data_IF_871040466693
#
_entry.id   IF_871040466693
#
_cell.length_a   1.000
_cell.length_b   1.000
_cell.length_c   1.000
_cell.angle_alpha   90.00
_cell.angle_beta   90.00
_cell.angle_gamma   90.00
#
_symmetry.space_group_name_H-M   'P 1'
#
loop_
_entity.id
_entity.type
_entity.pdbx_description
1 polymer ?
#
# COMPACT_ATOMS: atom_id res chain seq x y z
N UNK A 1 37.22 16.13 44.33
CA UNK A 1 36.39 14.78 43.26
C UNK A 1 34.96 16.03 42.88
N UNK A 2 35.29 16.47 41.71
CA UNK A 2 33.90 17.10 41.54
C UNK A 2 33.08 15.93 40.30
N UNK A 3 32.27 15.32 40.61
CA UNK A 3 31.53 14.18 39.51
C UNK A 3 29.73 14.69 40.31
N UNK A 4 29.15 15.39 41.29
CA UNK A 4 28.11 16.13 41.47
C UNK A 4 27.03 17.20 40.99
N UNK A 5 27.97 17.70 39.66
CA UNK A 5 27.00 18.77 39.11
C UNK A 5 26.74 18.24 37.68
N UNK A 6 26.83 17.86 37.46
CA UNK A 6 26.28 16.93 35.99
C UNK A 6 24.86 16.41 36.11
N UNK A 7 24.72 15.56 37.34
CA UNK A 7 23.59 14.52 37.15
C UNK A 7 22.20 15.09 37.79
N UNK A 8 22.39 16.34 38.49
CA UNK A 8 21.33 17.79 38.54
C UNK A 8 20.63 18.13 37.52
N UNK A 9 21.64 18.44 36.43
CA UNK A 9 21.15 18.74 35.35
C UNK A 9 20.18 18.09 34.45
N UNK A 10 20.89 16.79 34.25
CA UNK A 10 19.85 15.91 33.32
C UNK A 10 18.52 15.89 33.80
N UNK A 11 18.71 15.74 34.68
CA UNK A 11 17.27 15.08 35.85
C UNK A 11 16.49 16.20 35.78
N UNK A 12 17.01 17.55 35.97
CA UNK A 12 16.10 18.92 36.00
C UNK A 12 15.85 18.73 34.21
N UNK A 13 16.53 18.56 33.44
CA UNK A 13 15.98 18.82 31.42
C UNK A 13 15.01 17.19 31.15
N UNK A 14 15.19 16.53 32.18
CA UNK A 14 14.37 15.03 32.07
C UNK A 14 12.92 15.71 32.38
N UNK A 15 12.62 16.56 33.42
CA UNK A 15 11.11 16.92 34.16
C UNK A 15 11.14 17.88 33.52
N UNK A 16 11.95 18.95 33.14
CA UNK A 16 11.13 19.66 32.51
C UNK A 16 10.72 19.39 30.60
N UNK A 17 11.61 18.55 30.24
CA UNK A 17 11.40 18.17 28.87
C UNK A 17 9.56 16.76 29.25
N UNK A 18 9.59 16.32 30.42
CA UNK A 18 8.42 15.38 31.02
C UNK A 18 7.01 16.40 31.52
N UNK A 19 7.52 17.54 32.28
CA UNK A 19 6.26 18.62 32.20
C UNK A 19 5.94 19.36 30.28
N UNK A 20 7.12 19.18 29.41
CA UNK A 20 6.98 20.02 28.61
C UNK A 20 5.73 19.04 27.47
N UNK A 21 5.83 18.00 27.47
CA UNK A 21 5.46 16.49 27.44
C UNK A 21 3.63 16.62 27.80
N UNK A 22 3.52 16.47 29.14
CA UNK A 22 2.72 16.44 30.44
C UNK A 22 1.46 17.64 29.77
N UNK A 23 1.57 18.66 29.29
CA UNK A 23 1.15 19.85 29.45
C UNK A 23 0.82 20.24 27.55
N UNK A 24 0.91 19.05 26.92
CA UNK A 24 0.40 19.00 25.60
C UNK A 24 -0.93 18.32 26.18
N UNK A 25 -2.02 19.16 26.66
CA UNK A 25 -3.36 19.12 26.99
C UNK A 25 -3.86 18.18 25.62
N UNK A 26 -4.16 16.96 25.46
CA UNK A 26 -4.22 16.42 24.18
C UNK A 26 -5.32 16.61 24.05
N UNK A 27 -5.79 17.63 22.84
CA UNK A 27 -6.94 17.95 23.19
C UNK A 27 -7.84 17.05 21.84
N UNK A 28 -8.62 16.46 21.81
CA UNK A 28 -9.10 15.28 20.65
C UNK A 28 -9.35 15.76 19.94
N UNK A 29 -8.54 15.10 18.54
CA UNK A 29 -8.52 15.51 17.59
C UNK A 29 -9.89 15.20 16.61
N UNK A 30 -10.99 14.40 17.51
CA UNK A 30 -12.13 14.08 16.89
C UNK A 30 -12.76 15.20 17.08
N UNK A 31 -12.72 16.30 17.01
CA UNK A 31 -13.82 17.40 17.24
C UNK A 31 -13.99 17.83 15.95
N UNK A 32 -15.80 18.32 15.95
CA UNK A 32 -16.23 18.51 14.48
C UNK A 32 -16.10 19.30 14.07
N UNK A 33 -15.56 20.39 14.63
CA UNK A 33 -14.75 22.37 14.12
C UNK A 33 -13.22 21.63 13.12
N UNK A 34 -12.31 20.29 13.88
CA UNK A 34 -12.03 20.09 12.73
C UNK A 34 -11.71 19.48 11.97
N UNK A 35 -13.03 19.23 11.65
CA UNK A 35 -13.35 18.60 10.24
C UNK A 35 -14.10 19.20 9.14
N UNK A 36 -14.56 20.28 10.11
CA UNK A 36 -15.29 21.38 9.35
C UNK A 36 -14.23 22.76 8.64
N UNK A 37 -13.41 22.85 9.19
CA UNK A 37 -11.66 23.96 8.79
C UNK A 37 -11.18 22.89 7.53
N UNK A 38 -11.12 21.51 7.62
CA UNK A 38 -10.94 20.74 6.35
C UNK A 38 -11.54 20.78 5.28
N UNK A 39 -13.07 20.76 5.34
CA UNK A 39 -13.86 20.69 4.30
C UNK A 39 -13.22 20.75 3.47
N UNK A 40 -13.50 22.12 2.79
CA UNK A 40 -12.71 22.63 1.49
C UNK A 40 -11.66 21.50 0.46
N UNK A 41 -11.06 20.83 1.16
CA UNK A 41 -9.74 19.96 1.10
C UNK A 41 -10.56 18.51 1.09
N UNK A 42 -11.09 18.23 2.22
CA UNK A 42 -11.64 16.84 2.35
C UNK A 42 -12.95 16.72 1.08
N UNK A 43 -13.94 17.50 0.76
CA UNK A 43 -14.59 17.15 -0.24
C UNK A 43 -13.64 16.67 -1.76
N UNK A 44 -12.94 17.40 -2.42
CA UNK A 44 -12.81 16.57 -3.54
C UNK A 44 -11.76 15.46 -3.38
N UNK A 45 -11.35 15.17 -2.34
CA UNK A 45 -10.94 13.85 -1.84
C UNK A 45 -11.66 12.53 -1.39
N UNK A 46 -12.49 12.73 -0.87
CA UNK A 46 -13.71 12.06 -0.75
C UNK A 46 -14.59 11.67 -1.75
N UNK A 47 -15.15 12.78 -3.06
CA UNK A 47 -15.43 12.78 -3.78
C UNK A 47 -14.78 11.82 -5.13
N UNK A 48 -13.30 12.24 -4.73
CA UNK A 48 -12.65 11.33 -5.80
C UNK A 48 -12.55 9.36 -5.10
N UNK A 49 -12.20 9.51 -4.32
CA UNK A 49 -12.15 8.24 -3.69
C UNK A 49 -13.60 7.81 -4.02
N UNK A 50 -14.86 7.96 -3.56
CA UNK A 50 -15.83 6.98 -3.61
C UNK A 50 -16.50 6.61 -4.84
N UNK A 51 -16.15 8.18 -6.11
CA UNK A 51 -15.83 7.63 -7.45
C UNK A 51 -15.11 6.50 -7.92
N UNK A 52 -13.96 6.44 -7.37
CA UNK A 52 -12.68 5.16 -8.11
C UNK A 52 -13.10 4.02 -6.86
N UNK A 53 -13.84 3.99 -6.10
CA UNK A 53 -14.60 3.03 -5.16
C UNK A 53 -15.82 2.40 -5.75
N UNK A 54 -16.23 3.15 -6.52
CA UNK A 54 -17.57 3.07 -7.00
C UNK A 54 -17.28 1.77 -8.28
N UNK A 55 -16.42 2.68 -9.40
CA UNK A 55 -15.76 2.40 -10.17
C UNK A 55 -14.45 0.58 -10.39
N UNK A 56 -14.42 0.39 -8.73
CA UNK A 56 -13.86 -0.70 -8.48
C UNK A 56 -14.61 -1.66 -8.35
N UNK A 57 -15.72 -1.29 -7.87
CA UNK A 57 -16.81 -2.19 -7.81
C UNK A 57 -17.65 -2.37 -8.79
N UNK A 58 -17.86 -1.80 -9.99
CA UNK A 58 -18.71 -1.66 -10.85
C UNK A 58 -17.52 -2.92 -12.11
N UNK A 59 -16.09 -2.60 -12.26
CA UNK A 59 -15.24 -3.23 -13.25
C UNK A 59 -15.32 -4.71 -13.31
N UNK A 60 -16.18 -5.62 -12.17
CA UNK A 60 -16.13 -7.31 -12.21
C UNK A 60 -17.54 -7.58 -12.82
N UNK A 61 -18.67 -6.75 -13.10
CA UNK A 61 -19.86 -6.78 -13.23
C UNK A 61 -19.96 -6.35 -15.22
N UNK A 62 -18.88 -5.21 -15.57
CA UNK A 62 -19.09 -4.73 -16.91
C UNK A 62 -18.86 -5.53 -17.67
N UNK A 63 -19.53 -5.85 -18.72
CA UNK A 63 -19.41 -6.40 -19.46
C UNK A 63 -19.22 -8.49 -19.61
N UNK A 64 -19.89 -8.74 -18.09
CA UNK A 64 -20.01 -10.02 -18.43
C UNK A 64 -20.92 -10.62 -19.10
N UNK A 65 -22.15 -9.58 -19.68
CA UNK A 65 -23.11 -10.45 -21.01
C UNK A 65 -22.17 -10.14 -22.10
N UNK A 66 -21.17 -9.64 -22.77
CA UNK A 66 -20.48 -9.36 -23.96
C UNK A 66 -19.78 -11.42 -23.94
N UNK A 67 -20.20 -12.34 -24.11
CA UNK A 67 -20.30 -13.55 -24.74
C UNK A 67 -19.51 -13.43 -26.08
N UNK A 68 -18.73 -12.40 -26.67
CA UNK A 68 -17.90 -12.77 -27.90
C UNK A 68 -16.85 -13.04 -27.76
N UNK A 69 -16.44 -14.32 -28.71
CA UNK A 69 -15.36 -14.76 -28.86
C UNK A 69 -14.52 -14.14 -29.00
N UNK A 70 -14.29 -12.82 -29.76
CA UNK A 70 -13.34 -12.02 -30.40
C UNK A 70 -12.81 -10.82 -29.42
N UNK A 71 -13.53 -10.42 -28.24
CA UNK A 71 -13.07 -9.49 -27.22
C UNK A 71 -14.14 -10.00 -26.09
N UNK A 72 -13.48 -10.75 -25.09
CA UNK A 72 -14.02 -11.03 -23.60
C UNK A 72 -13.96 -9.24 -23.05
N UNK A 73 -15.31 -9.73 -22.56
CA UNK A 73 -15.73 -8.31 -21.33
C UNK A 73 -14.57 -7.72 -20.54
N UNK A 74 -14.77 -6.67 -20.30
CA UNK A 74 -13.72 -5.83 -19.03
C UNK A 74 -13.77 -7.12 -17.70
N UNK A 75 -14.95 -7.78 -17.18
CA UNK A 75 -14.92 -8.90 -16.54
C UNK A 75 -14.24 -9.67 -16.42
N UNK A 76 -15.08 -10.56 -17.87
CA UNK A 76 -14.06 -12.07 -18.40
C UNK A 76 -12.44 -11.44 -18.31
N UNK A 77 -11.75 -10.41 -18.84
CA UNK A 77 -10.41 -10.14 -18.96
C UNK A 77 -10.12 -10.03 -17.76
N UNK A 78 -10.43 -9.46 -16.53
CA UNK A 78 -9.86 -9.17 -15.53
C UNK A 78 -9.76 -10.47 -14.53
N UNK A 79 -11.25 -10.95 -14.40
CA UNK A 79 -10.97 -12.45 -13.90
C UNK A 79 -10.09 -13.35 -14.61
N UNK A 80 -10.13 -13.45 -16.11
CA UNK A 80 -8.89 -14.29 -16.26
C UNK A 80 -7.40 -13.88 -16.06
N UNK A 81 -7.16 -12.53 -16.12
CA UNK A 81 -6.10 -12.08 -15.73
C UNK A 81 -5.48 -12.33 -14.49
N UNK A 82 -6.68 -12.15 -13.28
CA UNK A 82 -6.83 -12.43 -12.27
C UNK A 82 -5.70 -13.80 -11.74
N UNK A 83 -6.40 -14.41 -12.36
CA UNK A 83 -6.20 -16.06 -12.40
C UNK A 83 -4.87 -16.14 -13.07
N UNK A 84 -3.86 -15.73 -14.14
CA UNK A 84 -2.81 -15.67 -14.53
C UNK A 84 -2.16 -14.77 -13.88
N UNK A 85 -2.40 -14.09 -13.21
CA UNK A 85 -1.48 -12.70 -12.30
C UNK A 85 -0.77 -14.07 -11.48
N UNK A 86 0.39 -14.86 -12.27
CA UNK A 86 0.99 -15.75 -10.84
C UNK A 86 1.95 -14.42 -10.07
N UNK A 87 1.45 -13.83 -9.93
CA UNK A 87 2.58 -12.43 -8.87
C UNK A 87 1.45 -12.71 -7.62
N UNK A 88 0.24 -13.35 -7.67
CA UNK A 88 -0.89 -13.25 -6.67
C UNK A 88 -0.89 -14.65 -5.63
N UNK A 89 -0.62 -14.38 -4.63
CA UNK A 89 -0.87 -15.31 -3.29
C UNK A 89 -2.78 -15.84 -4.19
N UNK A 90 -3.24 -14.61 -3.75
CA UNK A 90 -4.67 -14.48 -3.67
C UNK A 90 -5.68 -14.85 -5.20
N UNK A 91 -4.50 -15.25 -6.09
CA UNK A 91 -5.44 -15.80 -7.26
C UNK A 91 -6.00 -17.00 -7.59
N UNK A 92 -5.58 -17.87 -6.36
CA UNK A 92 -6.00 -19.21 -5.78
C UNK A 92 -7.26 -18.52 -5.05
N UNK A 93 -7.58 -17.17 -4.43
CA UNK A 93 -8.30 -17.57 -3.20
C UNK A 93 -9.69 -16.46 -3.64
N UNK A 94 -9.21 -14.80 -4.17
CA UNK A 94 -9.94 -14.34 -4.43
C UNK A 94 -10.45 -14.59 -6.10
N UNK A 95 -11.81 -14.41 -5.89
CA UNK A 95 -12.43 -13.96 -6.87
C UNK A 95 -12.30 -12.63 -7.52
N UNK A 96 -12.79 -12.28 -8.71
CA UNK A 96 -12.47 -10.56 -8.96
C UNK A 96 -13.40 -10.02 -8.28
N UNK A 97 -14.79 -9.98 -7.96
CA UNK A 97 -15.66 -9.08 -6.82
C UNK A 97 -14.69 -9.08 -5.60
N UNK A 98 -14.30 -10.35 -4.68
CA UNK A 98 -13.64 -9.94 -3.62
C UNK A 98 -12.09 -8.95 -3.53
N UNK A 99 -11.65 -9.09 -5.04
CA UNK A 99 -10.10 -8.16 -5.12
C UNK A 99 -11.08 -6.90 -5.63
N UNK A 100 -11.90 -6.65 -5.97
CA UNK A 100 -12.14 -5.31 -6.28
C UNK A 100 -12.48 -5.08 -4.86
N UNK A 101 -13.62 -5.60 -3.97
CA UNK A 101 -13.38 -5.44 -2.37
C UNK A 101 -12.50 -5.18 -1.32
N UNK A 102 -11.73 -5.68 -1.74
CA UNK A 102 -10.42 -5.75 -1.00
C UNK A 102 -9.97 -4.82 -1.04
N UNK A 103 -9.44 -3.71 -2.83
CA UNK A 103 -8.65 -2.90 -2.89
C UNK A 103 -9.43 -1.44 -2.25
N UNK A 104 -11.24 -1.47 -2.53
CA UNK A 104 -12.36 -0.61 -2.25
C UNK A 104 -11.94 -0.37 -0.51
N UNK A 105 -12.02 -1.00 0.11
CA UNK A 105 -11.66 -1.14 1.46
C UNK A 105 -10.63 -0.61 1.83
N UNK A 106 -9.93 -1.24 1.20
CA UNK A 106 -8.13 -0.40 1.09
C UNK A 106 -7.62 1.02 1.24
N UNK A 107 -8.54 1.18 0.11
CA UNK A 107 -8.82 2.98 -0.83
C UNK A 107 -9.26 3.41 0.43
N UNK A 108 -10.41 3.48 1.16
CA UNK A 108 -11.42 3.69 2.28
C UNK A 108 -10.92 4.05 3.35
N UNK A 109 -9.77 3.01 3.77
CA UNK A 109 -8.75 3.14 4.84
C UNK A 109 -7.69 3.85 4.63
N UNK A 110 -7.42 4.72 3.58
CA UNK A 110 -6.31 5.28 2.89
C UNK A 110 -7.17 6.51 3.43
N UNK A 111 -8.53 6.57 2.94
CA UNK A 111 -8.96 8.22 3.08
C UNK A 111 -9.32 8.51 4.51
N UNK A 112 -9.96 7.51 5.63
CA UNK A 112 -9.71 7.35 6.66
C UNK A 112 -8.63 7.72 6.98
N UNK A 113 -7.54 7.34 6.96
CA UNK A 113 -6.37 8.06 7.74
C UNK A 113 -6.06 9.51 7.39
N UNK A 114 -6.35 9.90 5.88
CA UNK A 114 -5.97 11.07 5.56
C UNK A 114 -6.84 11.92 6.39
N UNK A 115 -8.45 11.48 6.95
CA UNK A 115 -9.16 12.36 7.73
C UNK A 115 -8.83 12.62 8.79
N UNK A 116 -8.21 11.25 9.05
CA UNK A 116 -8.17 11.82 10.81
C UNK A 116 -6.72 12.17 11.00
N UNK A 117 -5.50 12.53 10.20
CA UNK A 117 -4.68 13.06 10.01
C UNK A 117 -4.85 14.94 9.69
N UNK A 118 -5.59 15.12 8.55
CA UNK A 118 -6.46 16.26 8.88
C UNK A 118 -6.83 17.04 9.84
N UNK A 119 -7.74 16.06 10.79
CA UNK A 119 -8.11 16.50 12.22
C UNK A 119 -7.17 16.89 12.97
N UNK A 120 -6.10 16.05 13.24
CA UNK A 120 -5.09 16.59 13.99
C UNK A 120 -4.48 17.30 13.16
N UNK A 121 -4.49 17.79 12.27
CA UNK A 121 -3.49 18.65 11.62
C UNK A 121 -4.46 20.18 12.22
N UNK A 122 -5.57 20.56 11.58
CA UNK A 122 -6.89 21.14 12.24
C UNK A 122 -6.87 21.48 13.84
N UNK A 123 -6.80 20.50 15.15
CA UNK A 123 -6.41 20.30 16.11
C UNK A 123 -5.03 21.33 16.31
N UNK A 124 -4.54 21.29 15.69
CA UNK A 124 -2.82 22.47 15.84
C UNK A 124 -2.69 23.58 15.44
N UNK A 125 -3.53 23.76 14.25
CA UNK A 125 -3.68 24.97 13.19
C UNK A 125 -4.93 24.74 12.56
N UNK A 126 -6.12 25.49 12.79
CA UNK A 126 -7.16 25.54 12.60
C UNK A 126 -7.05 26.23 10.73
N UNK A 127 -6.35 27.25 10.92
CA UNK A 127 -5.82 27.64 9.33
C UNK A 127 -5.12 26.93 8.60
N UNK A 128 -4.74 26.38 8.79
CA UNK A 128 -3.60 25.60 7.89
C UNK A 128 -4.46 24.83 7.00
N UNK A 129 -5.57 24.44 6.75
CA UNK A 129 -6.57 24.19 4.97
C UNK A 129 -6.43 25.33 3.99
N UNK A 130 -7.16 26.60 4.91
CA UNK A 130 -6.66 27.49 4.11
C UNK A 130 -5.22 28.18 3.32
N UNK A 131 -4.18 28.23 3.88
CA UNK A 131 -3.46 28.38 3.55
C UNK A 131 -2.21 27.55 3.15
N UNK A 132 -2.70 26.28 2.80
CA UNK A 132 -2.71 25.02 1.62
C UNK A 132 -2.98 25.60 0.48
N UNK A 133 -4.49 25.66 0.54
CA UNK A 133 -4.83 26.08 -0.69
C UNK A 133 -4.54 27.43 -1.65
N UNK A 134 -4.25 28.62 -0.60
CA UNK A 134 -3.80 29.82 -0.93
C UNK A 134 -2.54 29.75 -1.48
N UNK A 135 -1.34 28.90 -1.49
CA UNK A 135 -0.40 28.38 -1.31
C UNK A 135 0.17 27.99 -2.52
N UNK A 136 0.80 27.93 -3.46
CA UNK A 136 1.43 27.39 -4.85
C UNK A 136 1.54 26.24 -4.29
N UNK A 137 2.45 25.91 -3.49
CA UNK A 137 3.62 24.60 -2.80
C UNK A 137 2.65 23.80 -2.16
N UNK A 138 1.37 24.01 -1.35
CA UNK A 138 0.44 23.50 -0.72
C UNK A 138 0.06 21.74 -1.14
N UNK A 139 0.61 21.39 -2.39
CA UNK A 139 -0.01 20.56 -2.74
C UNK A 139 1.67 19.43 -2.65
N UNK A 140 2.95 20.18 -2.35
CA UNK A 140 3.91 19.52 -1.62
C UNK A 140 3.75 19.28 -0.25
N UNK A 141 2.94 19.22 0.01
CA UNK A 141 2.42 19.03 2.38
C UNK A 141 3.08 17.61 2.09
N UNK A 142 3.58 16.89 2.72
CA UNK A 142 3.85 15.23 2.74
C UNK A 142 2.56 14.53 2.70
N UNK A 143 1.95 15.52 3.19
CA UNK A 143 0.35 14.59 3.30
C UNK A 143 -0.35 14.30 2.37
N UNK A 144 -0.29 15.22 1.63
CA UNK A 144 -1.04 15.56 0.14
C UNK A 144 -0.59 14.33 -0.88
N UNK A 145 0.87 14.45 -0.57
CA UNK A 145 1.82 13.24 -1.60
C UNK A 145 1.88 12.07 -0.93
N UNK A 146 1.97 11.78 0.31
CA UNK A 146 1.37 10.25 0.88
C UNK A 146 0.33 9.81 0.38
N UNK A 147 -0.97 10.81 0.52
CA UNK A 147 -2.17 10.19 -0.45
C UNK A 147 -2.32 9.81 -1.79
N UNK A 148 -1.34 10.90 -2.43
CA UNK A 148 -1.52 10.80 -3.68
C UNK A 148 -0.68 9.10 -4.30
N UNK A 149 0.36 9.28 -3.57
CA UNK A 149 1.26 7.84 -3.72
C UNK A 149 0.56 6.52 -3.45
N UNK A 150 -0.18 6.72 -2.07
CA UNK A 150 -0.91 5.68 -1.88
C UNK A 150 -2.29 4.94 -2.31
N UNK A 151 -3.35 6.52 -3.20
CA UNK A 151 -3.78 6.60 -4.38
C UNK A 151 -3.59 5.54 -5.69
N UNK A 152 -2.67 6.35 -6.00
CA UNK A 152 -1.94 5.65 -7.22
C UNK A 152 -1.09 4.29 -7.20
N UNK A 153 -0.94 3.81 -6.32
CA UNK A 153 -0.15 2.33 -5.84
C UNK A 153 -1.54 1.82 -5.95
N UNK A 154 -2.67 2.35 -5.36
CA UNK A 154 -3.81 1.26 -5.16
C UNK A 154 -4.39 0.75 -6.62
N UNK A 155 -4.56 2.12 -7.27
CA UNK A 155 -5.24 2.01 -9.01
C UNK A 155 -4.30 1.40 -9.67
N UNK A 156 -3.01 1.78 -9.71
CA UNK A 156 -2.11 0.91 -10.60
C UNK A 156 -2.21 -0.48 -10.31
N UNK A 157 -2.21 -0.94 -9.04
CA UNK A 157 -2.76 -2.54 -9.34
C UNK A 157 -3.57 -2.94 -9.72
N UNK A 158 -4.63 -1.96 -9.70
CA UNK A 158 -5.91 -2.65 -10.18
C UNK A 158 -5.43 -2.71 -12.07
N UNK A 159 -5.14 -1.58 -12.49
CA UNK A 159 -4.80 -1.08 -13.65
C UNK A 159 -3.75 -2.81 -14.15
N UNK A 160 -2.97 -2.68 -13.36
CA UNK A 160 -1.93 -3.74 -13.24
C UNK A 160 -2.52 -5.50 -13.51
N UNK A 161 -3.49 -5.58 -12.84
CA UNK A 161 -4.07 -7.18 -12.82
C UNK A 161 -5.21 -7.05 -14.26
N UNK A 162 -5.93 -5.75 -14.36
CA UNK A 162 -6.70 -5.54 -15.71
C UNK A 162 -6.32 -6.18 -16.99
N UNK A 163 -4.70 -5.44 -16.84
CA UNK A 163 -4.28 -5.27 -18.57
C UNK A 163 -2.88 -5.91 -18.37
N UNK A 164 -1.97 -6.24 -17.50
CA UNK A 164 -0.87 -6.11 -17.58
C UNK A 164 -0.27 -7.26 -17.01
N UNK A 165 -1.01 -8.30 -16.13
CA UNK A 165 -1.08 -9.32 -15.02
C UNK A 165 0.46 -10.14 -15.21
N UNK A 166 0.85 -10.10 -16.39
CA UNK A 166 2.29 -10.88 -16.45
C UNK A 166 3.18 -10.30 -16.08
N UNK A 167 3.26 -9.05 -16.08
CA UNK A 167 4.46 -8.13 -16.07
C UNK A 167 4.51 -8.11 -14.35
N UNK A 168 4.96 -8.69 -13.92
CA UNK A 168 4.88 -9.48 -12.24
C UNK A 168 5.46 -7.98 -11.34
N UNK A 169 6.47 -7.56 -12.26
CA UNK A 169 7.23 -6.70 -11.29
C UNK A 169 6.68 -5.27 -11.21
N UNK A 170 5.51 -4.70 -11.88
CA UNK A 170 4.93 -3.66 -12.19
C UNK A 170 3.88 -3.81 -10.93
N UNK A 171 3.07 -5.00 -10.69
CA UNK A 171 2.43 -5.43 -9.54
C UNK A 171 3.15 -5.24 -8.09
N UNK A 172 4.26 -5.63 -8.09
CA UNK A 172 4.97 -5.47 -6.81
C UNK A 172 5.25 -4.23 -6.19
N UNK A 173 5.99 -3.33 -7.99
CA UNK A 173 6.03 -1.87 -7.64
C UNK A 173 4.85 -0.91 -6.82
N UNK A 174 3.88 -1.31 -7.44
CA UNK A 174 2.30 -0.25 -7.34
C UNK A 174 2.08 -0.80 -5.85
N UNK A 175 1.71 -2.11 -5.42
CA UNK A 175 2.00 -3.32 -4.28
C UNK A 175 2.68 -2.02 -2.89
N UNK A 176 3.86 -1.92 -3.46
CA UNK A 176 5.27 -1.59 -2.05
C UNK A 176 4.71 -0.19 -1.92
N UNK A 177 3.90 0.66 -2.54
CA UNK A 177 4.07 2.30 -2.34
C UNK A 177 3.51 2.65 -1.19
N UNK A 178 2.05 1.43 -1.23
CA UNK A 178 1.29 2.08 -0.32
C UNK A 178 1.41 1.78 1.07
N UNK A 179 2.20 -0.01 1.11
CA UNK A 179 2.93 -0.14 2.18
C UNK A 179 3.94 1.08 2.82
N UNK A 180 4.72 1.14 1.74
CA UNK A 180 5.79 2.69 2.29
C UNK A 180 5.09 3.74 2.98
N UNK A 181 4.24 4.08 2.41
CA UNK A 181 3.26 5.25 3.22
C UNK A 181 2.81 4.73 4.35
N UNK A 182 1.93 3.64 4.28
CA UNK A 182 1.87 3.14 5.63
C UNK A 182 2.54 2.61 6.59
N UNK A 183 3.68 1.98 6.52
CA UNK A 183 4.86 2.23 7.42
C UNK A 183 5.31 3.56 8.12
N UNK A 184 5.57 4.29 7.13
CA UNK A 184 5.76 5.63 7.32
C UNK A 184 4.71 6.53 8.49
N UNK A 185 3.66 5.73 8.18
CA UNK A 185 2.65 6.66 9.02
C UNK A 185 2.32 6.30 10.47
N UNK A 186 2.56 4.46 10.33
CA UNK A 186 2.85 4.16 11.51
C UNK A 186 4.02 4.22 12.44
N UNK A 187 5.18 4.80 11.78
CA UNK A 187 6.40 4.76 12.47
C UNK A 187 6.32 6.56 12.86
N UNK A 188 4.96 6.68 12.36
CA UNK A 188 4.56 8.64 13.21
C UNK A 188 4.00 8.67 14.25
N UNK A 189 2.93 7.28 14.27
CA UNK A 189 2.46 7.22 15.94
C UNK A 189 2.99 7.71 16.84
N UNK A 190 2.01 8.45 17.76
CA UNK A 190 3.06 8.80 19.15
C UNK A 190 2.31 7.86 20.75
N UNK A 191 3.57 7.33 20.84
CA UNK A 191 2.75 6.38 22.59
C UNK A 191 1.52 7.29 23.61
N UNK A 192 1.09 8.65 23.18
CA UNK A 192 -0.05 9.31 24.18
C UNK A 192 -0.94 9.53 22.64
N UNK A 193 -1.68 8.88 22.22
CA UNK A 193 -2.61 9.10 21.12
C UNK A 193 -3.96 8.72 22.31
N UNK A 194 -4.72 10.03 22.43
CA UNK A 194 -5.77 9.90 23.05
C UNK A 194 -6.85 9.66 22.64
N UNK A 195 -6.96 9.85 20.75
CA UNK A 195 -7.90 8.62 20.35
C UNK A 195 -6.93 7.63 19.82
N UNK A 196 -7.99 6.48 20.20
CA UNK A 196 -7.58 4.99 19.33
C UNK A 196 -7.91 4.86 17.91
N UNK A 197 -8.88 5.77 17.43
CA UNK A 197 -9.80 5.39 15.99
C UNK A 197 -7.99 5.89 15.35
N UNK A 198 -7.35 6.81 14.96
CA UNK A 198 -6.72 7.03 14.15
C UNK A 198 -5.66 5.78 14.12
N UNK A 199 -5.44 5.34 15.23
CA UNK A 199 -4.46 4.29 15.78
C UNK A 199 -4.91 3.26 14.94
N UNK A 200 -5.96 2.69 15.00
CA UNK A 200 -6.75 1.68 14.57
C UNK A 200 -5.73 1.70 12.97
N UNK A 201 -7.18 2.96 12.35
CA UNK A 201 -7.12 2.89 10.83
C UNK A 201 -5.46 2.75 10.51
N UNK A 202 -4.65 3.45 10.96
CA UNK A 202 -3.23 3.16 10.68
C UNK A 202 -2.95 2.02 10.58
N UNK A 203 -3.09 0.98 11.75
CA UNK A 203 -2.81 -0.47 11.81
C UNK A 203 -3.34 -1.05 10.65
N UNK A 204 -4.89 -0.82 10.78
CA UNK A 204 -5.29 -1.72 9.80
C UNK A 204 -4.80 -1.21 8.33
N UNK A 205 -4.43 0.02 7.52
CA UNK A 205 -3.99 0.15 6.27
C UNK A 205 -2.79 -0.62 6.20
N UNK A 206 -2.10 -0.56 7.28
CA UNK A 206 -0.36 -1.17 7.44
C UNK A 206 -0.36 -2.79 7.22
N UNK A 207 -1.84 -3.16 7.79
CA UNK A 207 -1.70 -4.62 7.39
C UNK A 207 -2.25 -5.22 6.14
N UNK A 208 -3.19 -4.51 5.92
CA UNK A 208 -3.55 -4.56 4.47
C UNK A 208 -2.54 -4.05 3.24
N UNK A 209 -1.72 -3.33 3.37
CA UNK A 209 -0.91 -3.53 2.58
C UNK A 209 0.80 -4.01 2.90
N UNK A 210 0.90 -4.60 4.08
CA UNK A 210 1.87 -5.42 4.25
C UNK A 210 0.90 -7.07 3.43
N UNK A 211 -0.12 -7.14 3.79
CA UNK A 211 -0.44 -8.64 2.94
C UNK A 211 -0.73 -8.34 1.29
N UNK A 212 -1.19 -7.29 0.73
CA UNK A 212 -0.78 -6.99 -0.57
C UNK A 212 0.29 -6.95 -0.97
N UNK A 213 1.34 -6.61 -0.15
CA UNK A 213 2.80 -6.99 -0.84
C UNK A 213 3.24 -7.89 -0.74
N UNK A 214 3.28 -9.14 0.46
CA UNK A 214 3.60 -10.36 0.47
C UNK A 214 2.89 -10.80 -0.59
N UNK A 215 1.83 -10.74 -0.66
CA UNK A 215 0.84 -11.77 -1.77
C UNK A 215 1.10 -11.90 -3.28
N UNK A 216 2.35 -10.23 -3.75
CA UNK A 216 2.38 -10.19 -4.69
C UNK A 216 3.43 -10.66 -4.64
N UNK A 217 4.72 -10.54 -3.68
CA UNK A 217 6.26 -10.85 -3.95
C UNK A 217 6.46 -11.78 -3.91
N UNK A 218 5.86 -12.37 -2.66
CA UNK A 218 6.25 -14.18 -2.72
C UNK A 218 5.97 -14.75 -3.77
N UNK A 219 5.27 -14.99 -4.41
CA UNK A 219 4.90 -15.74 -5.55
C UNK A 219 6.39 -15.47 -6.71
N UNK A 220 6.40 -13.92 -7.15
CA UNK A 220 7.42 -13.29 -7.64
C UNK A 220 8.80 -13.71 -7.11
N UNK A 221 9.18 -14.17 -6.08
CA UNK A 221 10.96 -14.65 -5.44
C UNK A 221 10.81 -15.99 -5.67
N UNK A 222 9.41 -16.70 -5.29
CA UNK A 222 9.32 -18.34 -5.33
C UNK A 222 9.63 -18.72 -7.00
N UNK A 223 9.18 -17.71 -8.08
CA UNK A 223 9.54 -18.04 -9.19
C UNK A 223 10.77 -17.92 -9.71
N UNK A 224 11.30 -16.64 -9.69
CA UNK A 224 12.67 -16.09 -9.40
C UNK A 224 13.52 -17.58 -8.96
N UNK A 225 13.53 -17.41 -8.09
CA UNK A 225 14.36 -18.67 -7.01
C UNK A 225 14.62 -19.92 -8.13
N UNK A 226 13.43 -20.16 -8.35
CA UNK A 226 12.98 -21.48 -9.58
C UNK A 226 13.20 -21.69 -10.29
N UNK A 227 13.82 -20.72 -11.23
CA UNK A 227 14.56 -20.20 -12.68
C UNK A 227 16.02 -20.50 -12.33
N UNK A 228 16.23 -19.63 -11.37
CA UNK A 228 17.69 -19.62 -10.81
C UNK A 228 18.22 -20.73 -10.35
N UNK A 229 17.79 -21.74 -9.63
CA UNK A 229 18.32 -23.36 -9.32
C UNK A 229 17.90 -24.29 -10.57
N UNK A 230 17.11 -23.91 -11.72
CA UNK A 230 17.04 -24.59 -12.66
C UNK A 230 18.50 -24.55 -13.85
N UNK A 231 18.66 -22.47 -13.55
CA UNK A 231 19.92 -22.58 -14.58
C UNK A 231 21.52 -23.27 -13.24
N UNK A 232 21.15 -23.22 -12.39
CA UNK A 232 22.15 -23.49 -11.21
C UNK A 232 22.31 -25.07 -11.65
N UNK A 233 21.37 -25.71 -11.84
CA UNK A 233 21.64 -27.32 -12.47
C UNK A 233 21.59 -27.83 -13.83
N UNK A 234 21.25 -26.41 -14.48
CA UNK A 234 22.00 -26.66 -15.85
C UNK A 234 23.32 -26.04 -15.72
N UNK A 235 23.83 -25.52 -15.02
CA UNK A 235 25.46 -25.27 -14.99
C UNK A 235 26.31 -26.65 -14.59
N UNK A 236 25.83 -26.78 -13.26
CA UNK A 236 26.37 -27.86 -12.63
C UNK A 236 26.20 -29.11 -13.07
N UNK A 237 25.35 -29.65 -13.82
CA UNK A 237 25.29 -31.05 -14.58
C UNK A 237 26.45 -30.05 -16.47
N UNK A 238 26.56 -29.25 -16.69
CA UNK A 238 27.75 -29.16 -17.76
C UNK A 238 29.06 -29.35 -17.41
N UNK A 239 29.05 -29.04 -16.32
CA UNK A 239 30.31 -28.52 -15.65
C UNK A 239 30.94 -29.82 -14.93
N UNK A 240 29.91 -30.96 -14.39
CA UNK A 240 30.32 -32.17 -14.43
C UNK A 240 30.04 -33.03 -15.35
N UNK A 241 30.29 -32.84 -16.78
CA UNK A 241 30.30 -33.18 -17.92
C UNK A 241 28.70 -34.15 -17.92
N UNK A 242 27.91 -34.35 -17.24
CA UNK A 242 26.94 -35.03 -17.43
C UNK A 242 25.86 -35.25 -18.89
N UNK A 243 26.05 -34.20 -19.48
CA UNK A 243 25.47 -33.67 -20.47
C UNK A 243 26.27 -34.37 -21.75
N UNK A 244 27.45 -34.82 -21.75
CA UNK A 244 28.35 -35.22 -22.61
C UNK A 244 28.30 -36.90 -22.64
N UNK A 245 27.69 -37.35 -21.84
CA UNK A 245 27.00 -39.01 -21.72
C UNK A 245 25.71 -39.51 -22.74
N UNK A 246 25.11 -38.49 -23.03
CA UNK A 246 23.78 -38.46 -23.76
C UNK A 246 23.99 -39.00 -25.58
N UNK A 247 25.30 -38.58 -25.85
CA UNK A 247 25.69 -38.09 -26.94
C UNK A 247 26.38 -39.28 -27.62
N UNK A 248 26.22 -40.91 -26.98
CA UNK A 248 27.02 -42.05 -27.26
C UNK A 248 25.48 -43.37 -26.92
N UNK A 249 25.10 -42.79 -27.85
CA UNK A 249 23.99 -44.44 -28.13
C UNK A 249 24.26 -44.45 -29.19
N UNK A 250 24.95 -45.23 -29.96
CA UNK A 250 24.86 -45.41 -31.58
C UNK A 250 23.74 -46.03 -32.30
N UNK A 251 23.96 -45.73 -33.47
CA UNK A 251 22.74 -45.70 -34.66
C UNK A 251 22.81 -47.20 -34.85
N UNK A 252 21.79 -47.74 -34.50
CA UNK A 252 21.13 -49.12 -34.95
C UNK A 252 21.15 -48.61 -36.29
N UNK A 253 21.87 -49.16 -36.96
CA UNK A 253 22.13 -49.66 -38.44
C UNK A 253 20.70 -50.96 -38.60
N UNK A 254 19.74 -50.54 -39.56
CA UNK A 254 19.36 -51.82 -40.59
C UNK A 254 18.91 -51.08 -41.85
#
# INVERSE_FOLDING_TARGET
MATSRNYTDVEEQLRAWQRKQEKKIVVSCMDWQNIESNLPLLIPIIGITLVTCFVFMLIPFIGRMKSGKQNPGLACRYSANLGSSRALLFASRFNAPLFSAFLTIWLLLCLANVVFYLMQVAAKDPTWAERVLTTPDGFLEPMVLLYIVQYWGISSLLIHVIFTSHHYMVGCMASFLPFLVSFYQATRLQGDEVDDWPVIAIKAALLFSFFATVAFTVPWMRNEYRIAMREIDAHTSRALGLRRKTGKMPERKK
#
